data_IF_608881562528
#
_entry.id   IF_608881562528
#
_cell.length_a   1.000
_cell.length_b   1.000
_cell.length_c   1.000
_cell.angle_alpha   90.00
_cell.angle_beta   90.00
_cell.angle_gamma   90.00
#
_symmetry.space_group_name_H-M   'P 1'
#
loop_
_entity.id
_entity.type
_entity.pdbx_description
1 polymer ?
#
# COMPACT_ATOMS: atom_id res chain seq x y z
N UNK A 1 37.32 -1.53 17.35
CA UNK A 1 37.83 -0.57 16.20
C UNK A 1 37.05 -1.17 15.16
N UNK A 2 36.90 -2.55 14.53
CA UNK A 2 37.00 -3.67 13.46
C UNK A 2 34.79 -3.28 13.17
N UNK A 3 34.09 -4.06 14.35
CA UNK A 3 33.01 -3.88 14.70
C UNK A 3 32.28 -2.54 14.09
N UNK A 4 32.56 -1.29 14.54
CA UNK A 4 32.08 0.24 14.51
C UNK A 4 31.95 -0.41 12.95
N UNK A 5 33.11 -0.16 12.30
CA UNK A 5 33.72 0.03 10.72
C UNK A 5 32.79 -0.27 9.31
N UNK A 6 32.85 -2.02 9.84
CA UNK A 6 31.81 -2.99 9.60
C UNK A 6 30.44 -2.51 9.52
N UNK A 7 29.57 -1.97 10.54
CA UNK A 7 28.14 -1.48 11.09
C UNK A 7 28.19 -0.05 10.16
N UNK A 8 28.93 0.67 9.97
CA UNK A 8 29.29 1.92 9.29
C UNK A 8 29.03 1.88 7.60
N UNK A 9 29.93 0.79 7.65
CA UNK A 9 30.24 0.48 6.20
C UNK A 9 28.86 -0.09 5.12
N UNK A 10 27.67 -0.99 6.21
CA UNK A 10 26.58 -1.57 6.27
C UNK A 10 25.84 -0.82 5.73
N UNK A 11 25.62 0.67 6.72
CA UNK A 11 24.61 1.57 7.10
C UNK A 11 24.55 2.33 5.66
N UNK A 12 26.05 2.74 5.19
CA UNK A 12 26.46 3.61 3.60
C UNK A 12 26.14 2.57 2.73
N UNK A 13 26.42 1.70 2.36
CA UNK A 13 25.62 0.66 1.68
C UNK A 13 24.15 0.64 1.30
N UNK A 14 23.34 0.20 2.86
CA UNK A 14 21.88 0.44 2.33
C UNK A 14 21.31 1.92 2.27
N UNK A 15 21.71 2.68 2.65
CA UNK A 15 21.59 4.45 2.35
C UNK A 15 21.91 4.35 0.94
N UNK A 16 22.51 3.93 0.30
CA UNK A 16 23.41 4.30 -1.45
C UNK A 16 21.80 3.60 -1.95
N UNK A 17 22.10 2.06 -1.58
CA UNK A 17 20.65 1.44 -2.44
C UNK A 17 19.37 2.02 -2.08
N UNK A 18 18.71 3.13 -0.95
CA UNK A 18 17.81 3.21 -0.60
C UNK A 18 18.07 4.79 -1.24
N UNK A 19 18.57 5.21 -1.29
CA UNK A 19 19.20 6.43 -2.33
C UNK A 19 18.92 6.53 -3.66
N UNK A 20 19.75 5.29 -4.08
CA UNK A 20 19.12 4.84 -6.10
C UNK A 20 18.07 4.79 -6.00
N UNK A 21 16.66 3.75 -5.46
CA UNK A 21 15.89 3.58 -5.84
C UNK A 21 14.86 4.86 -6.24
N UNK A 22 15.08 5.50 -5.22
CA UNK A 22 14.08 6.75 -5.22
C UNK A 22 14.61 7.96 -6.57
N UNK A 23 15.94 7.84 -7.16
CA UNK A 23 16.54 8.44 -8.23
C UNK A 23 15.83 7.54 -9.33
N UNK A 24 15.81 6.12 -9.09
CA UNK A 24 15.22 5.33 -10.00
C UNK A 24 13.61 5.96 -10.71
N UNK A 25 12.80 5.64 -9.35
CA UNK A 25 11.41 6.40 -9.43
C UNK A 25 11.21 7.92 -10.31
N UNK A 26 12.82 8.74 -9.94
CA UNK A 26 12.56 10.08 -10.74
C UNK A 26 12.56 10.15 -11.72
N UNK A 27 13.48 9.17 -12.10
CA UNK A 27 13.91 8.75 -13.47
C UNK A 27 12.77 7.83 -14.05
N UNK A 28 12.16 6.97 -13.88
CA UNK A 28 11.33 5.95 -14.69
C UNK A 28 9.82 6.65 -14.77
N UNK A 29 9.46 7.72 -13.51
CA UNK A 29 7.80 8.10 -13.13
C UNK A 29 8.19 9.12 -13.32
N UNK A 30 8.58 10.57 -13.88
CA UNK A 30 9.08 11.91 -13.80
C UNK A 30 7.68 12.41 -13.03
N UNK A 31 6.23 12.66 -13.20
CA UNK A 31 5.36 12.66 -13.00
C UNK A 31 4.57 12.26 -11.22
N UNK A 32 5.48 11.36 -10.73
CA UNK A 32 5.45 10.97 -9.56
C UNK A 32 6.08 11.77 -8.53
N UNK A 33 5.28 12.61 -7.54
CA UNK A 33 5.80 13.13 -6.58
C UNK A 33 6.06 12.19 -5.56
N UNK A 34 7.66 12.35 -4.70
CA UNK A 34 7.98 11.49 -3.57
C UNK A 34 8.53 12.77 -2.54
N UNK A 35 7.78 12.63 -1.74
CA UNK A 35 8.00 13.66 -0.46
C UNK A 35 8.86 12.86 0.29
N UNK A 36 9.45 13.91 1.68
CA UNK A 36 10.86 13.44 2.35
C UNK A 36 11.12 11.99 2.98
N UNK A 37 11.94 10.96 3.16
CA UNK A 37 12.04 9.78 3.69
C UNK A 37 10.99 8.79 3.73
N UNK A 38 10.68 9.11 1.86
CA UNK A 38 10.21 7.70 1.00
C UNK A 38 11.19 6.66 1.42
N UNK A 39 10.70 5.23 1.38
CA UNK A 39 11.59 4.53 1.48
C UNK A 39 11.45 3.56 0.59
N UNK A 40 11.69 2.59 -0.24
CA UNK A 40 11.61 1.96 -1.46
C UNK A 40 12.76 0.67 -0.99
N UNK A 41 12.07 -0.32 -1.07
CA UNK A 41 13.06 -1.90 -0.91
C UNK A 41 12.76 -2.74 -1.67
N UNK A 42 13.46 -3.56 -2.41
CA UNK A 42 13.51 -4.67 -3.42
C UNK A 42 14.03 -4.03 -4.98
N UNK A 43 13.23 -5.45 -5.37
CA UNK A 43 13.56 -5.29 -6.75
C UNK A 43 12.41 -4.41 -7.48
N UNK A 44 13.22 -3.26 -8.18
CA UNK A 44 12.54 -2.01 -8.72
C UNK A 44 12.00 -2.64 -9.64
N UNK A 45 11.74 -3.27 -11.05
CA UNK A 45 10.92 -4.06 -11.74
C UNK A 45 9.73 -4.31 -11.75
N UNK A 46 9.49 -4.84 -9.94
CA UNK A 46 7.78 -5.22 -9.38
C UNK A 46 7.65 -3.86 -9.25
N UNK A 47 7.64 -2.45 -9.80
CA UNK A 47 7.42 -1.31 -8.87
C UNK A 47 6.67 -0.77 -10.70
N UNK A 48 5.26 -0.41 -10.64
CA UNK A 48 4.31 -0.07 -11.91
C UNK A 48 3.46 1.06 -11.20
N UNK A 49 3.57 2.55 -11.94
CA UNK A 49 2.40 3.50 -11.11
C UNK A 49 2.72 4.50 -12.50
N UNK A 50 1.06 4.72 -12.46
CA UNK A 50 0.44 4.96 -13.74
C UNK A 50 0.67 6.73 -13.55
N UNK A 51 0.16 7.20 -14.60
CA UNK A 51 -0.08 8.56 -13.72
C UNK A 51 0.93 9.41 -12.87
N UNK A 52 0.14 10.98 -12.53
CA UNK A 52 0.29 11.40 -10.87
C UNK A 52 0.02 10.52 -10.22
N UNK A 53 1.03 10.17 -9.50
CA UNK A 53 1.13 9.08 -8.01
C UNK A 53 1.56 10.43 -6.82
N UNK A 54 0.80 10.31 -5.51
CA UNK A 54 2.13 11.49 -4.19
C UNK A 54 2.23 10.34 -3.61
N UNK A 55 3.64 10.46 -3.44
CA UNK A 55 3.94 9.37 -2.15
C UNK A 55 4.32 10.41 -0.55
N UNK A 56 3.61 10.24 -0.25
CA UNK A 56 4.02 11.31 1.34
C UNK A 56 5.14 10.56 1.72
N UNK A 57 5.87 11.71 2.92
CA UNK A 57 6.93 11.62 3.73
C UNK A 57 6.25 10.53 4.92
N UNK A 58 7.79 9.26 4.97
CA UNK A 58 7.87 8.53 5.78
C UNK A 58 7.31 7.44 5.42
N UNK A 59 6.66 7.27 3.94
CA UNK A 59 6.12 5.78 3.59
C UNK A 59 7.16 4.69 3.20
N UNK A 60 6.41 3.65 3.35
CA UNK A 60 7.73 2.39 3.31
C UNK A 60 7.14 1.46 1.84
N UNK A 61 7.96 1.07 0.67
CA UNK A 61 6.91 0.61 -0.28
C UNK A 61 8.26 -0.32 -0.89
N UNK A 62 7.50 -1.49 0.00
CA UNK A 62 8.54 -2.94 -0.05
C UNK A 62 7.65 -3.84 -1.47
N UNK A 63 8.98 -4.16 -2.65
CA UNK A 63 9.15 -4.33 -3.69
C UNK A 63 8.82 -6.01 -4.18
N UNK A 64 9.34 -6.88 -2.76
CA UNK A 64 9.46 -8.06 -2.76
C UNK A 64 10.88 -8.18 -3.70
N UNK A 65 11.21 -9.48 -4.33
CA UNK A 65 12.61 -9.48 -5.02
C UNK A 65 13.35 -10.17 -4.01
N UNK A 66 13.05 -10.64 -2.61
CA UNK A 66 14.13 -11.34 -1.81
C UNK A 66 13.68 -12.81 -1.70
N UNK A 67 15.16 -13.48 -1.19
CA UNK A 67 15.04 -15.26 -1.07
C UNK A 67 13.71 -15.18 0.06
N UNK A 68 13.67 -14.48 0.81
CA UNK A 68 12.39 -14.91 1.94
C UNK A 68 10.67 -15.13 1.43
N UNK A 69 10.63 -13.95 0.21
CA UNK A 69 9.91 -13.84 -1.09
C UNK A 69 9.26 -14.53 -2.00
N UNK A 70 10.39 -15.46 -1.97
CA UNK A 70 10.42 -16.31 -3.35
C UNK A 70 11.05 -15.32 -5.00
N UNK A 71 11.77 -14.31 -4.59
CA UNK A 71 12.33 -13.53 -5.46
C UNK A 71 11.18 -12.53 -6.02
N UNK A 72 10.05 -12.67 -5.87
CA UNK A 72 8.44 -11.80 -6.00
C UNK A 72 7.96 -10.91 -5.63
N UNK A 73 7.48 -9.73 -6.72
CA UNK A 73 7.14 -9.16 -6.09
C UNK A 73 6.02 -8.60 -6.96
N UNK A 74 5.00 -7.24 -6.75
CA UNK A 74 4.11 -6.48 -7.30
C UNK A 74 3.63 -5.75 -6.82
N UNK A 75 4.09 -4.02 -7.14
CA UNK A 75 3.08 -3.05 -6.84
C UNK A 75 2.78 -2.44 -7.72
N UNK A 76 1.61 -2.06 -7.84
CA UNK A 76 1.09 -1.40 -8.84
C UNK A 76 -0.06 0.06 -8.53
N UNK A 77 0.08 1.16 -8.47
CA UNK A 77 -0.52 1.79 -8.32
C UNK A 77 -1.08 2.94 -9.24
N UNK A 78 -2.38 3.48 -9.41
CA UNK A 78 -2.78 4.20 -10.56
C UNK A 78 -3.30 5.50 -10.65
N UNK A 79 -3.21 5.70 -11.89
CA UNK A 79 -3.19 7.71 -11.86
C UNK A 79 -4.04 8.03 -10.70
N UNK A 80 -3.46 9.50 -10.02
CA UNK A 80 -4.31 10.16 -9.17
C UNK A 80 -4.37 10.17 -7.94
N UNK A 81 -3.55 8.49 -7.21
CA UNK A 81 -3.62 8.27 -6.34
C UNK A 81 -2.63 9.06 -5.48
N UNK A 82 -3.43 8.83 -4.19
CA UNK A 82 -2.37 9.57 -2.88
C UNK A 82 -2.00 8.37 -1.67
N UNK A 83 -0.77 8.15 -1.55
CA UNK A 83 -0.67 7.72 -0.18
C UNK A 83 -0.13 8.30 0.57
N UNK A 84 -0.63 8.66 1.84
CA UNK A 84 -0.07 9.59 2.71
C UNK A 84 0.74 9.20 3.63
N UNK A 85 1.47 10.30 4.55
CA UNK A 85 2.25 10.02 5.69
C UNK A 85 2.11 8.99 6.62
N UNK A 86 3.72 7.97 6.14
CA UNK A 86 3.65 7.16 7.53
C UNK A 86 3.02 5.72 6.85
N UNK A 87 2.42 5.46 6.09
CA UNK A 87 2.05 4.31 4.96
C UNK A 87 3.05 3.32 4.64
N UNK A 88 2.42 1.95 5.10
CA UNK A 88 3.64 1.15 4.63
C UNK A 88 2.51 0.12 3.77
N UNK A 89 3.33 -0.36 2.53
CA UNK A 89 2.83 -1.31 1.49
C UNK A 89 4.03 -2.51 1.30
N UNK A 90 3.72 -3.46 1.51
CA UNK A 90 4.10 -4.57 1.42
C UNK A 90 3.78 -5.54 0.17
N UNK A 91 4.41 -5.36 -0.65
CA UNK A 91 3.43 -6.04 -2.07
C UNK A 91 4.59 -7.12 -2.16
N UNK A 92 5.22 -8.22 -1.31
CA UNK A 92 6.06 -9.22 -1.84
C UNK A 92 5.62 -10.81 -2.10
N UNK A 93 6.16 -11.45 -2.33
CA UNK A 93 5.93 -12.69 -2.83
C UNK A 93 4.68 -12.64 -4.25
N UNK A 94 4.04 -13.52 -4.52
CA UNK A 94 3.45 -13.95 -5.79
C UNK A 94 2.26 -12.97 -5.21
N UNK A 95 1.85 -13.04 -4.26
CA UNK A 95 0.41 -12.08 -3.50
C UNK A 95 1.18 -10.52 -5.12
N UNK A 96 1.58 -9.54 -4.00
CA UNK A 96 1.71 -8.15 -5.01
C UNK A 96 0.73 -7.53 -4.32
N UNK A 97 0.33 -6.16 -4.91
CA UNK A 97 -0.58 -5.48 -4.25
C UNK A 97 -1.23 -4.42 -5.33
N UNK A 98 -1.94 -4.38 -5.84
CA UNK A 98 -2.95 -3.47 -7.45
C UNK A 98 -3.54 -2.48 -6.50
N UNK A 99 -3.11 -1.18 -6.76
CA UNK A 99 -4.37 -0.34 -6.57
C UNK A 99 -4.80 0.52 -7.74
N UNK A 100 -6.06 0.61 -7.98
CA UNK A 100 -6.73 1.60 -9.32
C UNK A 100 -6.50 2.90 -8.62
N UNK A 101 -7.21 4.03 -9.64
CA UNK A 101 -7.14 5.02 -9.85
C UNK A 101 -7.47 5.77 -8.65
N UNK A 102 -6.92 7.12 -8.53
CA UNK A 102 -7.66 8.05 -7.37
C UNK A 102 -8.01 7.58 -5.95
N UNK A 103 -6.80 6.98 -5.61
CA UNK A 103 -7.18 5.96 -4.38
C UNK A 103 -6.33 6.98 -3.27
N UNK A 104 -6.84 7.60 -2.02
CA UNK A 104 -6.73 7.88 -0.89
C UNK A 104 -6.53 7.53 -0.22
N UNK A 105 -5.18 7.00 0.49
CA UNK A 105 -5.59 6.81 1.50
C UNK A 105 -4.73 7.52 2.90
N UNK A 106 -5.60 7.57 4.24
CA UNK A 106 -5.01 8.38 5.04
C UNK A 106 -3.88 7.88 5.76
N UNK A 107 -3.21 8.88 7.05
CA UNK A 107 -1.40 8.40 7.26
C UNK A 107 -1.76 6.82 7.87
N UNK A 108 -0.81 6.57 8.06
CA UNK A 108 -0.65 5.46 8.57
C UNK A 108 -1.46 3.98 7.81
N UNK A 109 -1.96 3.92 7.02
CA UNK A 109 -2.40 2.72 6.35
C UNK A 109 -1.45 1.79 5.88
N UNK A 110 -1.68 0.25 6.75
CA UNK A 110 -0.73 -0.49 6.04
C UNK A 110 -1.95 -1.64 5.29
N UNK A 111 -0.91 -2.01 4.12
CA UNK A 111 -1.35 -3.02 3.19
C UNK A 111 -0.28 -3.96 3.36
N UNK A 112 -0.83 -5.29 3.49
CA UNK A 112 -0.26 -6.54 3.21
C UNK A 112 -0.72 -7.63 2.24
N UNK A 113 0.50 -7.64 1.44
CA UNK A 113 0.28 -8.75 0.28
C UNK A 113 0.84 -10.40 1.54
N UNK A 114 1.55 -10.37 2.07
CA UNK A 114 2.06 -11.73 2.66
C UNK A 114 1.80 -11.13 4.35
N UNK A 115 1.94 -12.57 4.88
CA UNK A 115 2.25 -12.68 6.12
C UNK A 115 2.62 -14.29 6.49
N UNK A 116 3.02 -14.34 7.86
CA UNK A 116 3.46 -15.40 8.65
C UNK A 116 2.61 -16.99 8.26
N UNK A 117 2.72 -17.82 7.59
CA UNK A 117 1.48 -18.46 7.95
C UNK A 117 2.17 -19.31 8.93
N UNK A 118 1.16 -18.98 9.83
CA UNK A 118 1.72 -19.47 11.12
C UNK A 118 0.15 -21.35 11.56
N UNK A 119 0.35 -21.70 10.63
CA UNK A 119 -0.53 -22.86 10.58
C UNK A 119 0.52 -23.93 10.09
N UNK A 120 1.81 -23.41 9.25
CA UNK A 120 2.88 -24.21 8.70
C UNK A 120 4.17 -23.35 9.80
N UNK A 121 4.24 -22.73 10.15
CA UNK A 121 4.94 -22.46 11.17
C UNK A 121 5.83 -21.16 10.85
N UNK A 122 6.94 -20.48 11.18
CA UNK A 122 7.40 -19.29 11.67
C UNK A 122 7.87 -19.24 10.34
N UNK A 123 8.53 -20.04 9.75
CA UNK A 123 9.72 -19.67 8.37
C UNK A 123 8.84 -20.03 7.29
N UNK A 124 7.15 -20.48 7.26
CA UNK A 124 6.42 -19.85 6.00
C UNK A 124 6.09 -18.84 6.05
N UNK A 125 5.92 -18.24 4.50
CA UNK A 125 5.19 -17.50 4.38
C UNK A 125 3.59 -17.60 3.62
N UNK A 126 2.46 -17.05 3.82
CA UNK A 126 1.59 -16.71 2.84
C UNK A 126 1.20 -15.49 2.25
N UNK A 127 1.27 -16.08 0.74
CA UNK A 127 1.34 -14.98 -0.21
C UNK A 127 -0.08 -14.57 -0.62
N UNK A 128 -0.98 -13.83 -0.68
CA UNK A 128 -2.23 -13.72 -1.35
C UNK A 128 -2.43 -12.08 -2.18
N UNK A 129 -2.79 -11.61 -3.09
CA UNK A 129 -3.14 -10.63 -3.93
C UNK A 129 -3.88 -9.91 -3.14
N UNK A 130 -3.45 -8.29 -3.02
CA UNK A 130 -4.53 -7.81 -2.31
C UNK A 130 -5.15 -6.57 -3.69
N UNK A 131 -6.68 -6.69 -3.91
CA UNK A 131 -6.65 -5.59 -5.07
C UNK A 131 -7.83 -4.35 -4.23
N UNK A 132 -7.20 -3.09 -4.71
CA UNK A 132 -7.91 -1.77 -4.41
C UNK A 132 -8.49 -1.54 -5.66
N UNK A 133 -9.69 -1.47 -5.85
CA UNK A 133 -10.52 -0.79 -6.98
C UNK A 133 -10.02 1.02 -7.23
N UNK A 134 -10.94 1.76 -8.04
CA UNK A 134 -10.57 2.80 -8.39
C UNK A 134 -11.65 3.70 -7.49
N UNK A 135 -10.98 5.17 -7.00
CA UNK A 135 -11.67 6.23 -5.71
C UNK A 135 -12.59 5.37 -4.86
N UNK A 136 -11.15 4.21 -4.18
CA UNK A 136 -11.51 3.65 -2.69
C UNK A 136 -10.76 4.95 -2.16
N UNK A 137 -11.37 4.96 -0.84
CA UNK A 137 -11.05 6.01 0.44
C UNK A 137 -10.94 5.22 1.76
N UNK A 138 -9.46 5.49 1.66
CA UNK A 138 -9.35 4.62 3.40
C UNK A 138 -9.09 6.01 4.12
N UNK A 139 -9.42 6.05 5.56
CA UNK A 139 -8.90 6.91 6.17
C UNK A 139 -8.10 6.58 7.37
N UNK A 140 -7.45 7.06 8.23
CA UNK A 140 -6.33 7.20 8.69
C UNK A 140 -5.86 5.63 9.62
N UNK A 141 -5.28 5.34 9.63
CA UNK A 141 -4.90 3.52 10.40
C UNK A 141 -5.85 2.44 9.71
N UNK A 142 -5.51 2.30 8.62
CA UNK A 142 -6.43 1.41 8.35
C UNK A 142 -5.34 0.20 8.10
N UNK A 143 -5.68 -0.95 8.26
CA UNK A 143 -5.03 -2.31 7.84
C UNK A 143 -5.60 -3.41 6.88
N UNK A 144 -5.26 -3.85 5.80
CA UNK A 144 -5.55 -4.45 4.93
C UNK A 144 -5.01 -6.05 4.66
N UNK A 145 -5.61 -6.77 4.63
CA UNK A 145 -5.09 -7.94 5.34
C UNK A 145 -4.93 -8.57 4.03
N UNK A 146 -3.89 -9.80 3.49
CA UNK A 146 -3.65 -10.72 2.32
C UNK A 146 -4.43 -11.31 1.82
N UNK A 147 -5.11 -10.78 0.39
CA UNK A 147 -6.03 -11.63 0.15
C UNK A 147 -7.46 -10.79 -0.23
N UNK A 148 -7.58 -9.55 0.54
CA UNK A 148 -8.84 -9.02 0.28
C UNK A 148 -8.21 -7.91 -1.15
N UNK A 149 -10.18 -7.92 -1.87
CA UNK A 149 -10.48 -7.26 -2.39
C UNK A 149 -11.43 -5.90 -2.25
N UNK A 150 -11.26 -5.07 -2.32
CA UNK A 150 -11.76 -3.62 -2.45
C UNK A 150 -12.39 -2.76 -3.13
N UNK A 151 -13.93 -3.08 -3.85
CA UNK A 151 -14.25 -2.58 -4.70
C UNK A 151 -14.70 -1.33 -5.00
N UNK A 152 -14.40 -0.31 -6.44
CA UNK A 152 -14.77 0.75 -6.60
C UNK A 152 -15.56 1.21 -5.44
N UNK A 153 -14.54 2.83 -5.61
CA UNK A 153 -15.88 3.80 -4.76
C UNK A 153 -16.11 3.52 -2.98
N UNK A 154 -15.21 2.50 -2.78
CA UNK A 154 -15.61 1.93 -1.35
C UNK A 154 -14.64 2.90 -0.15
N UNK A 155 -15.61 2.89 1.13
CA UNK A 155 -14.98 3.70 1.53
C UNK A 155 -15.03 2.75 3.26
N UNK A 156 -13.70 3.16 3.98
CA UNK A 156 -12.79 2.53 4.94
C UNK A 156 -12.50 3.63 5.92
N UNK A 157 -13.38 3.27 7.29
CA UNK A 157 -13.56 3.78 7.72
C UNK A 157 -12.19 3.97 9.32
N UNK A 158 -11.86 5.08 9.46
CA UNK A 158 -10.54 5.15 10.25
C UNK A 158 -10.09 3.69 11.54
N UNK A 159 -9.00 3.71 11.88
CA UNK A 159 -8.48 2.28 12.72
C UNK A 159 -9.35 0.97 12.14
N UNK A 160 -9.66 0.50 11.03
CA UNK A 160 -10.51 -0.59 10.81
C UNK A 160 -8.94 -1.22 10.40
N UNK A 161 -9.70 -2.78 10.42
CA UNK A 161 -8.66 -3.63 10.32
C UNK A 161 -9.76 -4.77 9.03
N UNK A 162 -9.06 -5.13 7.79
CA UNK A 162 -10.24 -5.75 6.69
C UNK A 162 -8.97 -6.93 6.38
N UNK A 163 -10.29 -8.21 6.89
CA UNK A 163 -9.68 -9.22 6.71
C UNK A 163 -10.62 -9.64 5.73
N UNK A 164 -11.92 -9.22 5.19
CA UNK A 164 -12.59 -10.01 3.99
C UNK A 164 -12.34 -8.85 2.81
N UNK A 165 -13.35 -9.68 1.69
CA UNK A 165 -13.60 -8.63 0.65
C UNK A 165 -14.66 -7.10 1.08
N UNK A 166 -14.45 -6.07 0.48
CA UNK A 166 -15.52 -4.92 0.45
C UNK A 166 -16.35 -5.03 -0.85
N UNK A 167 -17.86 -4.89 -0.92
CA UNK A 167 -18.21 -4.90 -2.41
C UNK A 167 -17.89 -3.22 -2.70
N UNK A 168 -18.29 -3.15 -3.62
CA UNK A 168 -18.17 -1.49 -4.42
C UNK A 168 -18.98 -0.73 -3.49
N UNK A 169 -18.67 1.03 -3.59
CA UNK A 169 -19.61 1.54 -3.16
C UNK A 169 -19.95 1.25 -1.31
N UNK A 170 -19.28 0.65 -0.65
CA UNK A 170 -19.82 -0.07 1.02
C UNK A 170 -18.76 0.86 1.38
N UNK A 171 -19.40 1.79 2.46
CA UNK A 171 -18.89 2.10 3.71
C UNK A 171 -18.42 0.89 4.84
N UNK A 172 -17.12 0.67 4.86
CA UNK A 172 -16.90 0.16 6.27
C UNK A 172 -16.51 0.61 7.56
N UNK A 173 -16.34 -0.29 8.87
CA UNK A 173 -15.05 0.22 9.86
C UNK A 173 -15.08 -1.05 10.77
N UNK A 174 -14.25 -0.92 11.86
CA UNK A 174 -13.99 -1.43 12.88
C UNK A 174 -13.11 -2.77 12.64
N UNK A 175 -13.10 -3.56 13.93
CA UNK A 175 -12.01 -4.43 13.36
C UNK A 175 -12.41 -5.97 14.29
N UNK A 176 -12.17 -7.30 13.77
CA UNK A 176 -12.80 -6.89 11.68
C UNK A 176 -14.13 -5.86 11.51
N UNK A 177 -13.47 -5.45 10.31
CA UNK A 177 -14.30 -4.46 9.91
C UNK A 177 -15.89 -4.96 9.45
N UNK A 178 -17.30 -4.15 9.34
CA UNK A 178 -18.18 -4.69 8.81
C UNK A 178 -18.84 -3.70 8.25
N UNK A 179 -19.61 -4.15 7.33
CA UNK A 179 -20.45 -2.79 6.69
C UNK A 179 -21.12 -2.07 7.49
N UNK A 180 -20.76 -0.79 7.66
CA UNK A 180 -21.76 0.41 7.98
C UNK A 180 -22.87 0.45 7.37
N UNK A 181 -22.68 1.43 6.15
CA UNK A 181 -23.37 1.89 4.63
C UNK A 181 -23.31 1.28 3.83
N UNK A 182 -24.51 1.40 2.68
CA UNK A 182 -24.36 1.29 1.68
C UNK A 182 -24.08 3.16 1.04
N UNK A 183 -22.79 3.49 0.19
CA UNK A 183 -22.70 4.44 -0.35
C UNK A 183 -23.66 5.10 -2.09
N UNK A 184 -23.74 5.75 -2.54
CA UNK A 184 -24.64 6.12 -3.62
C UNK A 184 -23.18 5.81 -4.58
N UNK A 185 -23.71 5.39 -6.03
CA UNK A 185 -22.98 4.71 -6.53
C UNK A 185 -22.11 6.04 -7.67
N UNK A 186 -22.84 7.59 -8.25
CA UNK A 186 -22.62 8.33 -8.75
C UNK A 186 -22.35 9.96 -7.78
N UNK A 187 -21.93 10.42 -8.46
CA UNK A 187 -21.81 11.74 -7.42
C UNK A 187 -22.74 12.71 -7.37
N UNK A 188 -23.64 13.26 -7.96
CA UNK A 188 -24.88 13.64 -8.00
C UNK A 188 -25.67 12.83 -6.64
N UNK A 189 -25.69 11.92 -6.16
CA UNK A 189 -26.40 11.13 -5.34
C UNK A 189 -25.26 11.54 -3.63
N UNK A 190 -24.03 11.67 -3.93
CA UNK A 190 -23.32 11.84 -3.09
C UNK A 190 -23.17 13.03 -2.51
N UNK A 191 -23.71 14.17 -3.10
CA UNK A 191 -24.00 15.73 -2.95
C UNK A 191 -25.15 16.08 -2.12
N UNK A 192 -26.53 15.34 -2.70
CA UNK A 192 -27.35 15.11 -2.20
C UNK A 192 -27.43 14.70 -0.52
N UNK A 193 -26.85 13.13 -0.50
CA UNK A 193 -26.80 12.84 0.87
C UNK A 193 -26.08 13.36 1.73
N UNK A 194 -24.95 14.47 1.52
CA UNK A 194 -24.04 15.25 2.40
C UNK A 194 -25.12 16.71 2.41
N UNK A 195 -25.75 16.69 2.07
CA UNK A 195 -26.89 18.18 2.47
C UNK A 195 -27.42 17.53 3.53
N UNK A 196 -27.91 16.85 4.09
CA UNK A 196 -29.49 15.81 4.73
C UNK A 196 -28.96 16.35 6.24
N UNK A 197 -27.65 16.06 6.20
CA UNK A 197 -26.87 15.89 7.82
C UNK A 197 -26.29 17.09 8.43
#
# INVERSE_FOLDING_TARGET
MLKKLKVLKWLLARYQEEYSLVQQVKSRFPQVKLENNVQIKGDFDNLHLEGKVIIQQNTVLHLGGYQWCENAGKLSIGAGSVISPGCIIYATGTGGVTIGKNFDCGPGTLIFSSRTDYARGKEHHLFRPVTIGDNVICFANVVISPGVTIGDGAVIAANSVITHDVPPYTMVGGSPARIIKKLPENEEEQVVHTAVH
#
